data_IF_549467565628
#
_entry.id   IF_549467565628
#
_cell.length_a   1.000
_cell.length_b   1.000
_cell.length_c   1.000
_cell.angle_alpha   90.00
_cell.angle_beta   90.00
_cell.angle_gamma   90.00
#
_symmetry.space_group_name_H-M   'P 1'
#
loop_
_entity.id
_entity.type
_entity.pdbx_description
1 polymer ?
#
# COMPACT_ATOMS: atom_id res chain seq x y z
N UNK A 1 -3.59 0.02 -11.64
CA UNK A 1 -2.78 -0.39 -10.70
C UNK A 1 -3.39 -0.41 -9.19
N UNK A 2 -1.93 -1.47 -8.69
CA UNK A 2 -2.28 -1.40 -7.32
C UNK A 2 -1.05 -0.31 -6.70
N UNK A 3 -1.05 0.12 -6.01
CA UNK A 3 -0.39 1.31 -4.68
C UNK A 3 0.02 0.75 -3.56
N UNK A 4 -0.72 -0.32 -3.13
CA UNK A 4 -0.19 -0.88 -1.46
C UNK A 4 -0.28 -1.84 -1.80
N UNK A 5 1.23 -2.76 -2.28
CA UNK A 5 1.77 -4.25 -2.24
C UNK A 5 3.24 -4.44 -1.07
N UNK A 6 2.65 -4.99 -1.01
CA UNK A 6 3.77 -6.32 0.37
C UNK A 6 4.58 -7.54 0.00
N UNK A 7 5.61 -7.42 -0.10
CA UNK A 7 6.04 -9.02 0.52
C UNK A 7 6.99 -9.62 1.33
N UNK A 8 7.49 -10.81 1.59
CA UNK A 8 7.78 -11.07 2.83
C UNK A 8 9.28 -9.89 3.53
N UNK A 9 9.33 -8.94 2.46
CA UNK A 9 10.49 -7.71 2.93
C UNK A 9 9.62 -6.93 3.91
N UNK A 10 8.30 -6.85 3.73
CA UNK A 10 7.89 -6.51 5.00
C UNK A 10 7.69 -7.86 5.82
N UNK A 11 8.54 -7.01 6.93
CA UNK A 11 9.02 -8.10 8.11
C UNK A 11 8.23 -8.75 9.17
N UNK A 12 7.99 -9.64 9.28
CA UNK A 12 7.08 -10.28 10.18
C UNK A 12 5.41 -9.99 9.63
N UNK A 13 5.50 -9.17 8.50
CA UNK A 13 3.93 -8.87 8.40
C UNK A 13 3.68 -9.60 6.12
N UNK A 14 4.25 -9.43 5.18
CA UNK A 14 3.71 -9.80 4.14
C UNK A 14 4.46 -11.30 4.37
N UNK A 15 4.02 -12.32 3.04
CA UNK A 15 3.79 -13.32 3.45
C UNK A 15 4.20 -13.84 1.25
N UNK A 16 3.83 -13.12 0.78
CA UNK A 16 4.41 -13.77 -0.79
C UNK A 16 6.38 -13.19 -1.18
N UNK A 17 6.24 -13.83 -1.84
CA UNK A 17 7.57 -13.49 -2.48
C UNK A 17 7.33 -12.42 -3.60
N UNK A 18 8.29 -11.93 -3.78
CA UNK A 18 8.82 -10.84 -5.00
C UNK A 18 8.17 -11.66 -6.57
N UNK A 19 8.63 -12.94 -6.84
CA UNK A 19 8.31 -13.42 -8.01
C UNK A 19 7.11 -14.07 -7.96
N UNK A 20 6.50 -14.60 -6.63
CA UNK A 20 4.98 -14.61 -6.93
C UNK A 20 4.10 -14.05 -6.54
N UNK A 21 4.51 -12.71 -6.29
CA UNK A 21 3.57 -11.15 -6.44
C UNK A 21 3.47 -11.03 -7.96
N UNK A 22 4.66 -11.15 -8.72
CA UNK A 22 4.54 -10.64 -10.17
C UNK A 22 3.32 -11.89 -10.91
N UNK A 23 3.44 -12.86 -10.32
CA UNK A 23 1.99 -14.08 -11.21
C UNK A 23 1.27 -13.75 -10.45
N UNK A 24 1.09 -13.38 -9.44
CA UNK A 24 -0.80 -12.96 -9.35
C UNK A 24 -0.78 -11.68 -9.42
N UNK A 25 -0.35 -11.00 -9.48
CA UNK A 25 -1.13 -9.81 -10.44
C UNK A 25 -1.33 -9.98 -11.89
N UNK A 26 -0.02 -10.18 -12.54
CA UNK A 26 -0.09 -10.55 -13.75
C UNK A 26 -1.71 -11.49 -13.82
N UNK A 27 -1.59 -12.93 -13.07
CA UNK A 27 -2.96 -13.31 -13.60
C UNK A 27 -4.42 -12.87 -13.40
N UNK A 28 -4.31 -12.17 -12.18
CA UNK A 28 -5.13 -11.28 -11.61
C UNK A 28 -5.70 -9.88 -12.77
N UNK A 29 -5.54 -9.30 -13.55
CA UNK A 29 -5.45 -8.72 -15.03
C UNK A 29 -4.84 -7.44 -14.56
N UNK A 30 -3.97 -7.16 -13.37
CA UNK A 30 -2.92 -6.07 -13.39
C UNK A 30 -1.81 -5.99 -13.92
N UNK A 31 -1.70 -4.78 -14.99
CA UNK A 31 -0.45 -4.36 -15.78
C UNK A 31 0.54 -3.38 -15.27
N UNK A 32 0.04 -2.81 -13.80
CA UNK A 32 0.74 -1.83 -13.38
C UNK A 32 0.59 -1.90 -11.87
N UNK A 33 1.50 -2.21 -11.01
CA UNK A 33 2.13 -2.01 -9.27
C UNK A 33 3.16 -1.15 -8.95
N UNK A 34 3.05 -0.68 -7.50
CA UNK A 34 3.78 -0.34 -6.93
C UNK A 34 4.09 -1.10 -5.84
N UNK A 35 5.45 -1.96 -5.36
CA UNK A 35 6.12 -2.24 -4.22
C UNK A 35 6.29 -1.47 -3.19
N UNK A 36 5.95 -1.56 -2.45
CA UNK A 36 5.42 -0.60 -1.20
C UNK A 36 5.12 -1.58 0.25
N UNK A 37 6.77 -2.10 0.56
CA UNK A 37 6.85 -2.90 1.39
C UNK A 37 7.08 -2.07 3.04
N UNK A 38 6.74 -2.49 3.89
CA UNK A 38 6.12 -1.85 5.34
C UNK A 38 7.79 -1.25 6.15
N UNK A 39 8.13 -0.01 5.84
CA UNK A 39 9.26 0.48 6.51
C UNK A 39 10.81 -0.30 5.54
N UNK A 40 10.45 -0.42 4.61
CA UNK A 40 11.47 -1.67 4.26
C UNK A 40 11.41 -1.15 2.17
N UNK A 41 12.76 -1.35 1.30
CA UNK A 41 13.07 -1.55 -0.10
C UNK A 41 14.06 -2.16 -0.50
N UNK A 42 13.88 -3.37 0.55
CA UNK A 42 14.65 -4.84 -0.10
C UNK A 42 14.25 -5.40 -1.00
N UNK A 43 12.74 -5.30 -1.53
CA UNK A 43 12.13 -6.21 -2.22
C UNK A 43 12.49 -5.67 -4.00
N UNK A 44 12.93 -4.20 -4.14
CA UNK A 44 13.16 -3.58 -5.58
C UNK A 44 14.13 -3.95 -6.18
N UNK A 45 14.75 -4.65 -6.08
CA UNK A 45 16.07 -5.22 -6.50
C UNK A 45 16.06 -6.88 -7.12
N UNK A 46 14.94 -7.34 -6.43
CA UNK A 46 14.38 -9.02 -6.82
C UNK A 46 13.70 -8.30 -7.71
N UNK A 47 12.42 -7.95 -7.39
CA UNK A 47 11.16 -7.53 -8.53
C UNK A 47 11.62 -6.46 -9.63
N UNK A 48 13.81 -5.92 -9.63
CA UNK A 48 13.67 -5.47 -11.00
C UNK A 48 14.29 -6.49 -11.93
N UNK A 49 14.49 -7.34 -11.16
CA UNK A 49 14.94 -8.98 -12.01
C UNK A 49 13.79 -9.46 -12.60
N UNK A 50 12.39 -9.27 -11.83
CA UNK A 50 11.54 -10.14 -12.37
C UNK A 50 10.62 -9.47 -13.77
N UNK A 51 10.90 -8.43 -13.98
CA UNK A 51 10.23 -7.25 -14.90
C UNK A 51 11.03 -7.79 -16.37
N UNK A 52 11.51 -8.20 -16.88
CA UNK A 52 12.13 -8.88 -18.33
C UNK A 52 11.40 -9.63 -18.40
N UNK A 53 10.92 -10.77 -17.36
CA UNK A 53 10.47 -12.05 -17.76
C UNK A 53 8.72 -11.46 -18.04
N UNK A 54 8.21 -10.62 -17.64
CA UNK A 54 6.96 -10.03 -17.27
C UNK A 54 6.57 -8.98 -18.10
N UNK A 55 6.44 -9.35 -19.64
CA UNK A 55 6.09 -8.12 -20.46
C UNK A 55 5.00 -7.40 -20.55
N UNK A 56 5.00 -6.12 -20.62
CA UNK A 56 3.77 -5.73 -19.99
C UNK A 56 3.27 -5.04 -18.43
N UNK A 57 4.08 -5.48 -17.62
CA UNK A 57 4.17 -5.37 -16.51
C UNK A 57 4.55 -3.84 -16.04
N UNK A 58 4.03 -2.72 -15.43
CA UNK A 58 5.09 -1.69 -14.80
C UNK A 58 5.00 -1.80 -13.58
N UNK A 59 6.29 -1.26 -12.63
CA UNK A 59 6.51 -1.24 -11.93
C UNK A 59 6.68 -0.11 -11.14
N UNK A 60 6.36 0.24 -10.14
CA UNK A 60 7.12 1.95 -9.48
C UNK A 60 7.23 1.22 -8.06
N UNK A 61 8.16 2.22 -7.23
CA UNK A 61 9.27 1.90 -6.00
C UNK A 61 7.81 3.03 -4.86
N UNK A 62 8.15 2.34 -3.71
CA UNK A 62 7.23 3.49 -3.10
C UNK A 62 7.77 2.64 -1.27
N UNK A 63 7.28 3.21 -0.60
CA UNK A 63 7.75 2.78 1.21
C UNK A 63 5.95 2.94 1.79
N UNK A 64 5.02 2.28 2.66
CA UNK A 64 4.81 2.20 3.29
C UNK A 64 5.06 2.36 4.48
N UNK A 65 4.79 3.67 5.00
CA UNK A 65 5.14 4.22 6.22
C UNK A 65 4.52 3.82 7.39
N UNK A 66 4.56 3.32 8.26
CA UNK A 66 3.74 2.69 9.16
C UNK A 66 4.82 2.87 10.76
N UNK A 67 4.19 2.92 11.34
CA UNK A 67 4.43 2.46 13.32
C UNK A 67 3.21 1.50 13.67
N UNK A 68 4.00 0.75 13.89
CA UNK A 68 3.80 -0.58 14.35
C UNK A 68 2.98 -0.94 12.94
N UNK A 69 1.96 -1.82 13.67
CA UNK A 69 0.69 -1.60 12.53
C UNK A 69 -0.32 -0.56 12.02
N UNK A 70 -0.03 0.89 12.26
CA UNK A 70 -0.45 2.25 12.23
C UNK A 70 0.20 2.59 10.70
N UNK A 71 -0.42 2.23 9.59
CA UNK A 71 -0.13 3.30 8.44
C UNK A 71 -0.40 4.47 9.06
N UNK A 72 0.64 5.42 8.38
CA UNK A 72 0.80 6.85 8.91
C UNK A 72 0.72 7.01 7.14
N UNK A 73 1.13 6.61 6.10
CA UNK A 73 1.09 6.73 4.73
C UNK A 73 2.09 6.45 3.74
N UNK A 74 1.63 5.99 2.47
CA UNK A 74 1.89 5.45 1.56
C UNK A 74 2.71 6.69 0.37
N UNK A 75 4.25 6.19 0.75
CA UNK A 75 5.38 7.52 -0.48
C UNK A 75 5.50 6.47 -1.65
N UNK A 76 5.05 7.14 -2.97
CA UNK A 76 5.39 6.45 -4.14
C UNK A 76 6.10 7.33 -4.62
N UNK A 77 7.39 6.88 -5.16
CA UNK A 77 8.66 7.63 -5.96
C UNK A 77 8.15 7.67 -7.78
N UNK A 78 8.03 9.12 -7.99
CA UNK A 78 7.75 9.30 -9.01
C UNK A 78 9.24 9.18 -10.23
N UNK A 79 9.84 9.53 -9.73
CA UNK A 79 11.66 9.00 -10.32
C UNK A 79 12.61 8.60 -9.61
N UNK A 80 13.91 8.69 -9.98
CA UNK A 80 15.40 7.99 -8.88
C UNK A 80 15.29 8.70 -8.07
N UNK A 81 15.04 10.49 -7.71
CA UNK A 81 15.30 11.65 -6.89
C UNK A 81 14.34 11.08 -6.04
N UNK A 82 13.06 10.55 -6.32
CA UNK A 82 11.53 10.52 -5.30
C UNK A 82 12.05 9.21 -4.84
N UNK A 83 12.80 8.30 -5.18
CA UNK A 83 12.84 7.29 -4.23
C UNK A 83 14.40 7.08 -3.79
N UNK A 84 15.39 8.14 -3.42
CA UNK A 84 16.25 8.62 -2.77
C UNK A 84 15.36 9.64 -1.59
N UNK A 85 15.11 10.43 -1.86
CA UNK A 85 13.92 11.38 -1.09
C UNK A 85 13.38 10.09 0.01
N UNK A 86 12.96 9.24 -0.44
CA UNK A 86 11.78 8.10 0.47
C UNK A 86 12.85 7.13 1.77
N UNK A 87 13.98 6.89 0.90
CA UNK A 87 15.03 6.31 1.74
C UNK A 87 15.95 7.33 2.44
N UNK A 88 16.00 8.31 2.06
CA UNK A 88 16.63 9.19 3.05
C UNK A 88 15.42 9.17 4.49
N UNK A 89 14.57 10.09 4.07
CA UNK A 89 13.44 9.97 5.00
C UNK A 89 13.03 8.21 5.88
N UNK A 90 13.06 7.17 5.37
CA UNK A 90 12.87 5.93 6.04
C UNK A 90 14.32 5.80 6.78
N UNK A 91 15.59 5.89 6.33
CA UNK A 91 17.00 6.04 7.24
C UNK A 91 17.17 6.72 8.58
N UNK A 92 16.36 8.12 8.13
CA UNK A 92 16.27 9.37 9.31
C UNK A 92 15.51 8.74 10.98
N UNK A 93 14.93 8.44 10.35
CA UNK A 93 13.46 7.90 11.78
C UNK A 93 13.97 6.57 11.60
N UNK A 94 14.40 5.80 10.84
CA UNK A 94 14.66 4.17 11.60
C UNK A 94 15.86 4.68 12.72
N UNK A 95 17.15 4.87 11.93
CA UNK A 95 17.99 5.23 12.67
C UNK A 95 18.08 5.50 14.23
N UNK A 96 17.77 7.01 13.95
CA UNK A 96 16.95 7.62 15.49
C UNK A 96 15.61 6.87 16.24
N UNK A 97 15.21 6.01 15.49
CA UNK A 97 14.07 5.41 17.02
C UNK A 97 12.91 6.26 16.69
N UNK A 98 12.89 6.67 16.13
CA UNK A 98 11.38 8.05 16.08
C UNK A 98 10.11 7.29 15.22
N UNK A 99 8.78 7.70 15.36
CA UNK A 99 7.68 7.57 15.14
C UNK A 99 7.95 8.61 13.91
N UNK A 100 6.98 7.53 13.18
CA UNK A 100 6.60 8.33 11.42
C UNK A 100 5.57 9.71 12.11
N UNK A 101 5.63 10.40 11.75
CA UNK A 101 4.71 11.76 12.04
C UNK A 101 3.22 11.37 11.07
N UNK A 102 1.89 11.80 11.37
CA UNK A 102 0.73 11.61 10.33
C UNK A 102 0.62 12.34 9.72
N UNK A 103 1.18 13.54 9.30
CA UNK A 103 1.65 14.01 8.10
C UNK A 103 2.88 14.18 7.62
N UNK A 104 2.96 13.65 6.26
CA UNK A 104 4.22 13.55 5.72
C UNK A 104 5.18 14.70 5.51
N UNK A 105 6.27 14.89 5.25
CA UNK A 105 6.90 15.96 5.22
C UNK A 105 6.78 16.02 3.76
N UNK A 106 7.23 17.67 3.14
CA UNK A 106 7.16 17.87 1.77
C UNK A 106 8.58 16.98 0.70
N UNK A 107 7.82 16.45 -0.27
CA UNK A 107 9.21 15.42 -0.95
C UNK A 107 8.75 16.43 -2.30
N UNK A 108 10.03 16.64 -3.34
CA UNK A 108 9.69 17.11 -4.51
C UNK A 108 9.27 16.05 -5.43
N UNK A 109 9.81 15.13 -5.39
CA UNK A 109 9.24 13.91 -6.67
C UNK A 109 8.61 12.85 -5.80
N UNK A 110 7.90 12.60 -4.92
CA UNK A 110 7.23 11.62 -4.04
C UNK A 110 5.79 11.95 -4.45
N UNK A 111 4.69 11.13 -4.41
CA UNK A 111 3.53 10.75 -4.26
C UNK A 111 3.06 10.71 -3.48
N UNK A 112 2.28 11.13 -2.20
CA UNK A 112 2.06 10.80 -0.91
C UNK A 112 0.35 10.10 -0.75
N UNK A 113 -0.14 9.21 -0.33
CA UNK A 113 -1.30 8.34 0.09
C UNK A 113 -1.25 8.48 1.26
N UNK A 114 -2.34 9.10 1.68
CA UNK A 114 -2.65 8.58 3.36
C UNK A 114 -3.85 8.17 3.27
N UNK A 115 -4.17 7.02 4.49
CA UNK A 115 -5.04 6.17 4.72
C UNK A 115 -6.36 6.89 4.60
N UNK A 116 -7.51 6.40 4.85
CA UNK A 116 -8.94 6.30 5.00
C UNK A 116 -9.02 7.17 6.10
N UNK A 117 -9.52 8.31 6.24
CA UNK A 117 -9.76 9.59 7.71
C UNK A 117 -11.25 10.04 7.73
N UNK A 118 -12.23 10.12 8.38
CA UNK A 118 -13.24 11.05 8.39
C UNK A 118 -12.87 12.54 8.60
N UNK A 119 -11.50 12.77 8.91
CA UNK A 119 -11.08 14.32 9.46
C UNK A 119 -10.84 14.65 7.77
N UNK A 120 -11.09 16.22 7.88
CA UNK A 120 -10.69 16.71 6.97
C UNK A 120 -9.42 17.61 7.25
N UNK A 121 -8.32 17.51 6.51
CA UNK A 121 -7.59 18.71 6.55
C UNK A 121 -7.01 18.55 4.98
N UNK A 122 -5.93 19.85 5.08
CA UNK A 122 -5.53 20.61 3.41
C UNK A 122 -4.74 19.66 2.78
N UNK A 123 -5.00 19.28 2.04
CA UNK A 123 -3.62 18.18 1.16
C UNK A 123 -3.10 19.29 0.26
N UNK A 124 -1.79 18.94 0.42
CA UNK A 124 -0.63 19.74 -0.52
C UNK A 124 -0.80 19.43 -2.25
N UNK A 125 -0.40 19.54 -3.33
CA UNK A 125 -0.01 19.02 -4.43
C UNK A 125 0.63 17.40 -4.29
N UNK A 126 0.07 16.69 -5.09
CA UNK A 126 0.60 15.39 -4.89
C UNK A 126 0.98 14.75 -3.62
N UNK A 127 -0.25 15.17 -2.60
CA UNK A 127 -0.77 14.44 -1.42
C UNK A 127 -2.50 13.77 -2.11
N UNK A 128 -2.96 12.73 -1.59
CA UNK A 128 -4.45 12.15 -1.93
C UNK A 128 -4.52 11.42 -0.55
N UNK A 129 -5.62 10.94 -0.43
CA UNK A 129 -6.20 9.81 0.29
C UNK A 129 -6.94 8.50 -0.45
N UNK A 130 -5.96 7.95 0.11
CA UNK A 130 -6.46 6.34 -0.19
C UNK A 130 -7.94 5.48 0.48
N UNK A 131 -8.79 4.92 -0.17
CA UNK A 131 -9.42 4.34 -0.48
C UNK A 131 -9.62 2.65 -0.65
N UNK A 132 -9.72 2.10 0.46
CA UNK A 132 -10.14 0.76 0.30
C UNK A 132 -11.82 0.34 -0.67
N UNK A 133 -12.03 -0.59 -0.94
CA UNK A 133 -13.16 -1.22 -1.12
C UNK A 133 -14.42 -1.37 -0.15
N UNK A 134 -13.75 -1.55 0.82
CA UNK A 134 -14.22 -1.47 2.88
C UNK A 134 -14.39 0.02 3.30
N UNK A 135 -14.00 1.24 2.76
CA UNK A 135 -13.97 2.74 2.73
C UNK A 135 -15.27 2.99 2.12
N UNK A 136 -15.97 2.33 0.68
CA UNK A 136 -16.92 2.99 0.21
C UNK A 136 -18.11 3.29 0.74
N UNK A 137 -18.51 2.72 1.10
CA UNK A 137 -19.75 3.17 2.27
C UNK A 137 -19.67 3.71 2.95
N UNK A 138 -18.47 4.46 3.42
CA UNK A 138 -18.36 5.75 4.40
C UNK A 138 -18.03 6.89 3.61
N UNK A 139 -17.57 6.84 2.68
CA UNK A 139 -16.72 8.04 1.36
C UNK A 139 -18.54 8.68 1.35
N UNK A 140 -19.49 8.39 1.08
CA UNK A 140 -20.73 9.32 0.97
C UNK A 140 -20.69 10.69 2.20
N UNK A 141 -20.26 9.55 3.21
CA UNK A 141 -20.55 10.73 4.65
C UNK A 141 -19.18 11.06 5.41
N UNK A 142 -18.18 11.14 4.14
CA UNK A 142 -16.79 11.50 4.60
C UNK A 142 -17.01 13.21 4.14
N UNK A 143 -16.17 14.21 4.78
CA UNK A 143 -15.80 15.37 3.85
C UNK A 143 -15.07 14.96 2.31
N UNK A 144 -14.67 14.28 1.98
CA UNK A 144 -13.78 13.53 1.02
C UNK A 144 -14.59 13.68 -0.08
N UNK A 145 -15.76 13.32 0.02
CA UNK A 145 -17.11 13.02 -1.16
C UNK A 145 -16.80 14.53 -1.67
N UNK A 146 -16.46 15.67 -1.77
CA UNK A 146 -16.55 16.98 -2.38
C UNK A 146 -15.24 16.98 -3.20
N UNK A 147 -14.57 15.81 -2.67
CA UNK A 147 -13.02 16.39 -3.08
C UNK A 147 -12.53 14.55 -4.13
N UNK A 148 -13.28 14.35 -5.06
CA UNK A 148 -12.90 12.84 -5.52
C UNK A 148 -11.71 13.00 -6.41
N UNK A 149 -11.24 14.35 -6.44
CA UNK A 149 -9.66 14.35 -7.71
C UNK A 149 -8.94 14.38 -6.57
N UNK A 150 -9.04 13.99 -5.21
CA UNK A 150 -7.88 13.75 -4.56
C UNK A 150 -8.16 12.52 -3.88
N UNK A 151 -8.88 11.77 -4.25
CA UNK A 151 -9.27 10.42 -3.86
C UNK A 151 -8.48 9.13 -4.74
N UNK A 152 -7.69 8.47 -4.25
CA UNK A 152 -6.94 7.11 -5.02
C UNK A 152 -7.24 5.83 -4.31
N UNK A 153 -7.16 4.62 -4.97
CA UNK A 153 -7.54 3.09 -4.09
C UNK A 153 -6.06 2.77 -3.58
N UNK A 154 -6.54 2.87 -2.44
CA UNK A 154 -5.55 2.11 -1.51
C UNK A 154 -6.56 1.08 -0.91
N UNK A 155 -6.01 -0.25 -1.51
CA UNK A 155 -6.38 -1.71 -1.56
C UNK A 155 -4.75 -2.46 -1.36
N UNK A 156 -4.32 -2.87 0.38
CA UNK A 156 -3.25 -3.07 0.76
C UNK A 156 -3.72 -4.98 0.28
N UNK A 157 -2.46 -5.29 -0.68
CA UNK A 157 -2.14 -6.79 -0.85
C UNK A 157 -1.12 -7.43 -0.41
N UNK A 158 -0.91 -8.04 0.75
CA UNK A 158 0.03 -8.40 1.96
C UNK A 158 -0.28 -10.36 1.60
N UNK A 159 -1.55 -10.61 0.87
CA UNK A 159 -1.50 -12.44 1.09
C UNK A 159 -2.01 -12.62 0.29
N UNK A 160 -2.40 -14.03 -0.57
CA UNK A 160 -2.65 -14.82 -1.75
C UNK A 160 -4.34 -15.61 -0.99
N UNK A 161 -4.13 -15.73 -0.17
CA UNK A 161 -5.52 -16.31 0.55
C UNK A 161 -5.50 -16.77 1.92
N UNK A 162 -6.27 -17.10 2.65
CA UNK A 162 -6.85 -17.24 4.16
C UNK A 162 -5.35 -18.66 4.78
N UNK A 163 -4.61 -19.14 3.77
CA UNK A 163 -3.19 -19.53 4.35
C UNK A 163 -2.03 -18.76 5.12
N UNK A 164 -2.06 -18.27 3.95
CA UNK A 164 -0.92 -16.83 3.74
C UNK A 164 -1.12 -15.86 4.94
N UNK A 165 -2.45 -15.84 5.63
CA UNK A 165 -2.99 -14.81 6.28
C UNK A 165 -3.21 -15.59 7.36
N UNK A 166 -2.89 -17.40 7.96
CA UNK A 166 -2.67 -17.45 9.11
C UNK A 166 -1.11 -17.72 9.24
N UNK A 167 -0.45 -17.76 8.19
CA UNK A 167 1.31 -17.65 8.41
C UNK A 167 1.71 -16.02 9.25
N UNK A 168 0.89 -15.12 8.01
CA UNK A 168 0.91 -13.96 9.00
C UNK A 168 1.08 -13.87 10.49
N UNK A 169 -0.59 -14.07 10.83
CA UNK A 169 -0.59 -14.17 12.35
C UNK A 169 0.56 -14.96 12.45
N UNK A 170 0.63 -15.90 12.53
CA UNK A 170 2.22 -16.45 13.32
C UNK A 170 3.65 -15.78 13.07
N UNK A 171 3.53 -15.05 12.03
CA UNK A 171 4.92 -14.16 12.36
C UNK A 171 4.64 -12.90 13.36
N UNK A 172 3.39 -12.59 12.91
CA UNK A 172 3.09 -11.42 14.28
C UNK A 172 3.03 -11.53 15.65
N UNK A 173 3.02 -13.02 15.90
CA UNK A 173 2.99 -13.36 17.44
C UNK A 173 4.45 -13.42 18.07
N UNK A 174 5.43 -13.99 16.87
CA UNK A 174 6.65 -13.99 17.12
C UNK A 174 7.03 -12.77 17.07
N UNK A 175 6.80 -11.48 16.36
CA UNK A 175 7.24 -9.95 16.86
C UNK A 175 6.83 -9.46 17.88
N UNK A 176 5.47 -9.86 18.79
CA UNK A 176 4.86 -10.03 19.43
C UNK A 176 5.47 -10.48 20.97
N UNK A 177 6.50 -11.44 20.78
CA UNK A 177 6.64 -12.64 21.50
C UNK A 177 5.72 -12.98 22.94
N UNK A 178 4.33 -13.61 21.44
CA UNK A 178 2.89 -14.20 22.35
C UNK A 178 2.69 -15.34 21.46
N UNK A 179 1.72 -15.75 22.03
CA UNK A 179 1.01 -16.94 21.39
C UNK A 179 -0.03 -16.39 20.76
N UNK A 180 -0.29 -17.28 19.27
CA UNK A 180 -1.23 -17.45 18.60
C UNK A 180 -2.58 -16.66 19.16
N UNK A 181 -2.86 -17.66 20.12
CA UNK A 181 -4.32 -16.80 20.56
C UNK A 181 -4.67 -16.01 21.88
N UNK A 182 -3.26 -15.54 21.97
CA UNK A 182 -2.85 -13.79 22.65
C UNK A 182 -2.81 -13.25 21.45
N UNK A 183 -2.67 -13.29 20.56
CA UNK A 183 -2.32 -11.86 19.77
C UNK A 183 -3.65 -11.27 19.50
N UNK A 184 -3.15 -9.66 20.12
CA UNK A 184 -4.30 -9.02 20.01
C UNK A 184 -5.52 -8.51 18.17
N UNK A 185 -6.03 -8.21 18.47
CA UNK A 185 -6.78 -7.95 16.47
C UNK A 185 -6.38 -7.11 16.25
N UNK A 186 -6.17 -6.23 16.44
CA UNK A 186 -4.98 -4.86 16.37
C UNK A 186 -3.61 -5.14 15.91
N UNK A 187 -3.41 -5.74 16.25
CA UNK A 187 -1.84 -6.74 16.04
C UNK A 187 -2.17 -7.69 14.59
N UNK A 188 -3.39 -7.47 13.91
CA UNK A 188 -3.20 -8.36 12.81
C UNK A 188 -3.91 -7.70 11.48
N UNK A 189 -3.24 -7.72 10.46
CA UNK A 189 -3.93 -7.40 9.10
C UNK A 189 -5.68 -7.62 8.80
N UNK A 190 -6.10 -7.48 7.81
CA UNK A 190 -7.21 -7.45 7.51
C UNK A 190 -7.39 -8.61 7.08
N UNK A 191 -7.92 -9.51 6.65
CA UNK A 191 -8.00 -11.11 5.87
C UNK A 191 -8.59 -10.57 4.61
N UNK A 192 -9.16 -9.17 4.08
CA UNK A 192 -9.10 -8.69 2.75
C UNK A 192 -7.67 -8.12 2.20
N UNK A 193 -6.97 -8.20 2.91
CA UNK A 193 -5.56 -7.84 2.10
C UNK A 193 -5.32 -8.70 1.64
N UNK A 194 -6.07 -9.60 0.76
CA UNK A 194 -5.62 -10.20 -0.05
C UNK A 194 -6.14 -9.73 -1.63
N UNK A 195 -5.27 -10.08 -3.11
CA UNK A 195 -5.39 -9.38 -4.08
C UNK A 195 -6.53 -10.16 -4.82
N UNK A 196 -7.48 -8.77 -4.79
CA UNK A 196 -8.62 -9.32 -5.72
C UNK A 196 -8.23 -9.03 -6.89
N UNK A 197 -9.08 -10.28 -7.95
CA UNK A 197 -9.23 -9.72 -9.61
C UNK A 197 -9.34 -8.34 -10.02
N UNK A 198 -9.08 -7.56 -10.83
CA UNK A 198 -9.13 -6.45 -11.29
C UNK A 198 -10.21 -6.09 -11.77
N UNK A 199 -11.17 -7.10 -12.45
CA UNK A 199 -12.65 -6.74 -13.13
C UNK A 199 -13.03 -6.83 -12.16
N UNK A 200 -13.20 -7.41 -10.66
CA UNK A 200 -14.28 -7.47 -9.89
C UNK A 200 -13.96 -5.93 -8.73
N UNK A 201 -12.65 -5.21 -8.48
CA UNK A 201 -12.28 -4.35 -8.56
C UNK A 201 -12.96 -3.03 -9.09
N UNK A 202 -13.04 -3.72 -10.27
CA UNK A 202 -13.74 -2.68 -11.31
C UNK A 202 -15.16 -2.49 -11.20
N UNK A 203 -15.73 -3.56 -10.92
CA UNK A 203 -17.14 -3.76 -10.76
C UNK A 203 -17.42 -3.03 -9.12
N UNK A 204 -16.95 -3.36 -7.99
CA UNK A 204 -16.94 -2.01 -6.78
C UNK A 204 -17.35 -0.92 -7.17
N UNK A 205 -15.86 -0.06 -8.01
CA UNK A 205 -15.85 0.81 -7.95
C UNK A 205 -16.72 2.06 -8.93
N UNK A 206 -18.10 0.75 -10.13
CA UNK A 206 -18.65 1.53 -11.07
C UNK A 206 -19.35 2.58 -10.72
N UNK A 207 -19.95 2.41 -9.69
CA UNK A 207 -20.74 3.37 -9.09
C UNK A 207 -19.97 5.51 -9.79
N UNK A 208 -21.37 5.96 -10.26
CA UNK A 208 -20.08 7.63 -10.89
C UNK A 208 -19.54 7.90 -9.79
N UNK A 209 -19.55 8.25 -8.91
CA UNK A 209 -18.51 9.01 -7.99
C UNK A 209 -17.36 8.71 -7.51
N UNK A 210 -17.44 6.89 -7.90
CA UNK A 210 -16.11 6.26 -7.67
C UNK A 210 -15.32 5.56 -8.65
N UNK A 211 -15.52 5.68 -9.50
CA UNK A 211 -15.24 5.23 -10.99
C UNK A 211 -13.89 6.22 -11.20
N UNK A 212 -13.78 7.90 -10.58
CA UNK A 212 -12.61 8.21 -10.88
C UNK A 212 -11.71 8.08 -9.92
N UNK A 213 -11.65 7.39 -8.56
CA UNK A 213 -10.94 7.04 -7.69
C UNK A 213 -9.62 5.88 -8.95
N UNK A 214 -10.14 4.59 -9.65
CA UNK A 214 -9.94 4.17 -10.03
C UNK A 214 -8.55 4.92 -11.38
N UNK A 215 -9.56 5.90 -12.09
CA UNK A 215 -8.50 6.62 -13.24
C UNK A 215 -7.50 7.68 -12.70
N UNK A 216 -7.76 7.82 -11.21
CA UNK A 216 -6.92 9.05 -10.55
C UNK A 216 -5.32 7.98 -10.22
N UNK A 217 -5.72 6.81 -9.92
CA UNK A 217 -4.66 5.92 -9.19
C UNK A 217 -3.81 5.64 -10.40
N UNK A 218 -4.44 5.35 -11.88
CA UNK A 218 -3.89 5.10 -13.10
C UNK A 218 -3.08 6.42 -13.52
N UNK A 219 -3.32 7.72 -13.16
CA UNK A 219 -2.48 8.66 -13.68
C UNK A 219 -2.06 9.17 -12.37
N UNK A 220 -1.44 8.35 -11.40
CA UNK A 220 -0.51 8.75 -10.55
C UNK A 220 0.86 8.74 -10.36
N UNK A 221 1.64 7.81 -11.37
CA UNK A 221 3.03 7.30 -11.75
C UNK A 221 3.18 7.46 -12.90
#
# INVERSE_FOLDING_TARGET
>A
MLINTHTYFSFNYGTMSPQKLVEDITGKGYSHFAITDINNTSACFELLRELPHNPGLRLAFGIDFRNGMQQQYVGLAQNNQGFMELNLHLTHYLHAGKEFLPRAPYFEHVCIVYPFSKHYFQLKPKEYIGISAADLNQLPFSPWKDHPHKLVLLQPVSFRNKYDYNAHRLLRSIEKNCLLSMLPKNEQALPSEVLMPYHELQQLFKGSSNAVVLKNTQELL
#
